data_IF_218500741447
#
_entry.id   IF_218500741447
#
_cell.length_a   1.000
_cell.length_b   1.000
_cell.length_c   1.000
_cell.angle_alpha   90.00
_cell.angle_beta   90.00
_cell.angle_gamma   90.00
#
_symmetry.space_group_name_H-M   'P 1'
#
loop_
_entity.id
_entity.type
_entity.pdbx_description
1 polymer ?
#
# COMPACT_ATOMS: atom_id res chain seq x y z
N UNK A 1 -17.88 -18.94 17.89
CA UNK A 1 -17.84 -17.06 18.16
C UNK A 1 -16.48 -16.67 18.10
N UNK A 2 -15.85 -16.35 17.48
CA UNK A 2 -14.05 -15.55 17.32
C UNK A 2 -14.35 -14.42 18.19
N UNK A 3 -13.91 -14.73 19.19
CA UNK A 3 -13.54 -13.29 19.97
C UNK A 3 -12.63 -12.32 19.62
N UNK A 4 -13.33 -11.69 18.18
CA UNK A 4 -12.23 -10.56 17.76
C UNK A 4 -12.21 -9.84 18.84
N UNK A 5 -11.31 -9.73 19.80
CA UNK A 5 -11.06 -8.39 20.80
C UNK A 5 -11.00 -7.11 20.06
N UNK A 6 -11.34 -6.43 20.68
CA UNK A 6 -11.36 -5.00 20.59
C UNK A 6 -10.21 -4.55 19.86
N UNK A 7 -8.83 -5.47 20.44
CA UNK A 7 -7.54 -4.76 20.19
C UNK A 7 -7.21 -5.32 18.65
N UNK A 8 -7.44 -6.53 18.42
CA UNK A 8 -7.18 -7.29 17.38
C UNK A 8 -8.18 -6.64 16.03
N UNK A 9 -9.14 -5.70 16.33
CA UNK A 9 -10.59 -5.03 15.25
C UNK A 9 -9.23 -3.50 15.28
N UNK A 10 -8.52 -3.05 15.84
CA UNK A 10 -7.94 -1.86 16.23
C UNK A 10 -6.45 -2.30 15.53
N UNK A 11 -6.02 -3.33 15.66
CA UNK A 11 -4.99 -4.10 14.75
C UNK A 11 -4.70 -4.26 13.42
N UNK A 12 -6.31 -5.03 12.59
CA UNK A 12 -6.65 -4.94 11.79
C UNK A 12 -7.28 -3.76 10.81
N UNK A 13 -7.58 -2.67 11.59
CA UNK A 13 -8.18 -1.34 11.03
C UNK A 13 -6.99 -0.42 10.63
N UNK A 14 -5.91 -0.17 11.56
CA UNK A 14 -4.70 -0.02 11.31
C UNK A 14 -3.75 -0.57 10.44
N UNK A 15 -3.25 -1.71 9.47
CA UNK A 15 -3.07 -2.36 8.65
C UNK A 15 -4.08 -2.06 7.44
N UNK A 16 -5.18 -2.18 7.56
CA UNK A 16 -5.98 -1.79 6.16
C UNK A 16 -5.66 -0.40 6.51
N UNK A 17 -5.39 0.31 6.98
CA UNK A 17 -5.29 2.29 6.42
C UNK A 17 -4.08 2.16 5.92
N UNK A 18 -2.96 1.38 6.41
CA UNK A 18 -1.63 1.53 6.22
C UNK A 18 -1.49 0.88 4.33
N UNK A 19 -2.37 -0.13 3.95
CA UNK A 19 -2.49 -0.59 2.78
C UNK A 19 -3.26 0.58 1.81
N UNK A 20 -4.05 1.30 2.27
CA UNK A 20 -5.31 2.04 1.56
C UNK A 20 -3.66 3.18 1.07
N UNK A 21 -3.40 3.85 1.90
CA UNK A 21 -2.21 4.80 1.55
C UNK A 21 -1.58 4.55 0.96
N UNK A 22 -0.59 3.53 1.20
CA UNK A 22 0.32 3.01 0.04
C UNK A 22 -0.50 2.70 -1.33
N UNK A 23 -1.60 2.27 -1.55
CA UNK A 23 -2.47 2.50 -2.53
C UNK A 23 -2.72 3.35 -3.52
N UNK A 24 -3.53 4.70 -2.41
CA UNK A 24 -3.23 5.93 -2.84
C UNK A 24 -2.04 6.64 -3.39
N UNK A 25 -0.75 5.99 -2.86
CA UNK A 25 0.57 6.74 -3.34
C UNK A 25 0.71 6.23 -4.52
N UNK A 26 0.44 4.95 -4.87
CA UNK A 26 0.69 4.43 -6.04
C UNK A 26 -0.32 5.13 -7.13
N UNK A 27 -1.55 5.11 -6.88
CA UNK A 27 -2.42 5.73 -7.75
C UNK A 27 -1.99 7.27 -8.24
N UNK A 28 -1.88 7.91 -7.45
CA UNK A 28 -1.45 8.97 -7.34
C UNK A 28 0.11 9.28 -8.43
N UNK A 29 1.09 8.08 -8.42
CA UNK A 29 2.02 8.30 -9.04
C UNK A 29 1.61 7.96 -10.47
N UNK A 30 1.04 7.05 -10.60
CA UNK A 30 0.00 6.72 -11.59
C UNK A 30 -0.16 7.77 -12.60
N UNK A 31 -1.39 8.32 -11.99
CA UNK A 31 -2.16 9.57 -12.61
C UNK A 31 -1.03 10.67 -13.00
N UNK A 32 0.27 10.87 -12.23
CA UNK A 32 1.54 11.58 -12.64
C UNK A 32 2.27 11.46 -13.81
N UNK A 33 1.93 9.88 -14.18
CA UNK A 33 2.49 9.54 -15.45
C UNK A 33 1.92 10.24 -16.47
N UNK A 34 3.00 10.06 -17.75
CA UNK A 34 2.34 10.77 -18.75
C UNK A 34 1.96 8.94 -19.52
N UNK A 35 0.83 8.51 -20.40
CA UNK A 35 0.72 8.21 -20.90
C UNK A 35 1.90 7.71 -22.50
N UNK A 36 2.37 6.37 -22.31
CA UNK A 36 3.58 6.10 -22.88
C UNK A 36 4.78 6.29 -22.13
N UNK A 37 4.98 6.85 -21.11
CA UNK A 37 6.40 6.90 -20.55
C UNK A 37 7.24 6.05 -20.57
N UNK A 38 8.11 5.90 -20.54
CA UNK A 38 8.98 5.08 -20.48
C UNK A 38 8.92 4.27 -19.40
N UNK A 39 9.20 2.87 -19.54
CA UNK A 39 9.51 1.75 -18.17
C UNK A 39 10.01 1.99 -17.14
N UNK A 40 11.33 2.52 -17.73
CA UNK A 40 12.60 3.09 -16.32
C UNK A 40 11.82 4.39 -15.69
N UNK A 41 11.53 4.89 -15.81
CA UNK A 41 10.51 6.02 -15.50
C UNK A 41 9.58 5.55 -14.61
N UNK A 42 8.86 4.97 -15.17
CA UNK A 42 7.40 4.37 -14.50
C UNK A 42 8.13 3.62 -13.11
N UNK A 43 9.04 2.66 -13.45
CA UNK A 43 10.02 1.66 -12.73
C UNK A 43 10.26 2.75 -11.36
N UNK A 44 11.00 3.71 -11.83
CA UNK A 44 11.34 4.46 -10.96
C UNK A 44 10.45 5.41 -9.79
N UNK A 45 9.35 5.68 -10.74
CA UNK A 45 8.11 6.62 -9.67
C UNK A 45 7.67 5.42 -8.95
N UNK A 46 7.30 4.44 -9.45
CA UNK A 46 6.66 3.55 -8.63
C UNK A 46 7.51 2.57 -7.65
N UNK A 47 8.36 2.44 -7.52
CA UNK A 47 9.46 2.16 -6.95
C UNK A 47 9.34 2.14 -5.18
N UNK A 48 8.80 3.49 -4.71
CA UNK A 48 8.74 3.42 -3.25
C UNK A 48 7.44 3.18 -2.56
N UNK A 49 6.26 3.71 -3.82
CA UNK A 49 4.99 2.97 -3.04
C UNK A 49 4.73 1.85 -3.42
N UNK A 50 5.34 0.79 -4.12
CA UNK A 50 5.53 -0.70 -3.71
C UNK A 50 6.02 -1.42 -2.68
N UNK A 51 7.17 -0.63 -2.48
CA UNK A 51 8.12 -1.01 -1.59
C UNK A 51 7.23 -0.71 -0.27
N UNK A 52 6.26 0.43 0.50
CA UNK A 52 5.12 0.74 1.11
C UNK A 52 4.49 -0.22 1.35
N UNK A 53 3.88 -0.43 0.18
CA UNK A 53 2.59 -1.64 -0.06
C UNK A 53 3.25 -2.75 0.45
N UNK A 54 4.58 -3.22 -0.01
CA UNK A 54 4.77 -4.56 0.25
C UNK A 54 5.11 -4.86 1.96
N UNK A 55 5.82 -3.78 2.62
CA UNK A 55 5.93 -3.50 3.51
C UNK A 55 4.60 -3.61 4.95
N UNK A 56 3.75 -3.35 4.17
CA UNK A 56 2.33 -2.95 5.08
C UNK A 56 1.42 -4.53 4.78
N UNK A 57 1.89 -5.20 3.96
CA UNK A 57 1.69 -5.88 3.65
C UNK A 57 2.17 -7.69 4.35
N UNK A 58 3.39 -7.38 4.99
CA UNK A 58 4.12 -8.41 5.39
C UNK A 58 3.78 -8.15 6.86
N UNK A 59 3.93 -7.15 7.63
CA UNK A 59 2.87 -6.47 8.85
C UNK A 59 1.82 -7.17 8.82
N UNK A 60 0.74 -7.10 7.73
CA UNK A 60 -0.37 -7.72 7.63
C UNK A 60 -0.46 -9.02 7.53
N UNK A 61 -0.05 -10.21 7.57
CA UNK A 61 0.29 -10.97 7.34
C UNK A 61 1.50 -11.97 8.36
N UNK A 62 2.01 -11.11 9.23
CA UNK A 62 2.56 -11.62 10.37
C UNK A 62 1.62 -11.47 11.53
#
# INVERSE_FOLDING_TARGET
MASDSPAQAKKTAAHARRLALALDAIEAQLDALELGADPDVVAHALKKPIEAFDAAAREALS
#
